data_IF_445331842965
#
_entry.id   IF_445331842965
#
_cell.length_a   1.000
_cell.length_b   1.000
_cell.length_c   1.000
_cell.angle_alpha   90.00
_cell.angle_beta   90.00
_cell.angle_gamma   90.00
#
_symmetry.space_group_name_H-M   'P 1'
#
loop_
_entity.id
_entity.type
_entity.pdbx_description
1 polymer ?
#
# COMPACT_ATOMS: atom_id res chain seq x y z
N UNK A 1 -43.51 -15.26 -19.83
CA UNK A 1 -42.67 -13.96 -20.53
C UNK A 1 -43.01 -12.88 -19.65
N UNK A 2 -41.93 -12.81 -19.02
CA UNK A 2 -42.08 -11.99 -17.75
C UNK A 2 -41.97 -10.54 -18.32
N UNK A 3 -42.37 -9.31 -18.68
CA UNK A 3 -41.68 -8.63 -19.11
C UNK A 3 -40.87 -7.57 -17.89
N UNK A 4 -39.09 -7.60 -18.40
CA UNK A 4 -38.15 -6.86 -17.71
C UNK A 4 -39.08 -5.31 -17.58
N UNK A 5 -38.77 -4.71 -16.62
CA UNK A 5 -39.25 -3.27 -16.72
C UNK A 5 -38.04 -2.31 -17.56
N UNK A 6 -38.36 -1.32 -19.02
CA UNK A 6 -37.53 -0.64 -19.43
C UNK A 6 -37.37 0.41 -18.85
N UNK A 7 -35.65 0.57 -18.17
CA UNK A 7 -35.47 1.86 -17.42
C UNK A 7 -35.49 2.97 -18.72
N UNK A 8 -36.22 3.98 -18.03
CA UNK A 8 -36.45 5.54 -19.12
C UNK A 8 -35.03 5.69 -19.85
N UNK A 9 -34.71 5.29 -20.90
CA UNK A 9 -33.51 5.99 -21.34
C UNK A 9 -33.62 7.76 -21.44
N UNK A 10 -32.74 8.23 -20.15
CA UNK A 10 -32.61 9.86 -19.64
C UNK A 10 -31.65 9.58 -20.91
N UNK A 11 -31.43 10.60 -21.94
CA UNK A 11 -30.45 11.08 -22.76
C UNK A 11 -29.22 11.31 -21.74
N UNK A 12 -28.03 10.88 -22.43
CA UNK A 12 -26.77 11.58 -21.57
C UNK A 12 -26.85 13.07 -21.23
N UNK A 13 -26.49 13.40 -19.97
CA UNK A 13 -26.68 15.01 -19.53
C UNK A 13 -25.05 15.46 -20.24
N UNK A 14 -24.14 14.81 -20.73
CA UNK A 14 -23.01 15.44 -21.16
C UNK A 14 -22.84 14.46 -22.52
N UNK A 15 -21.78 15.49 -23.37
CA UNK A 15 -21.21 14.57 -24.42
C UNK A 15 -20.41 13.06 -24.47
N UNK A 16 -20.38 12.46 -24.68
CA UNK A 16 -19.45 11.12 -24.28
C UNK A 16 -18.06 11.96 -24.61
N UNK A 17 -17.53 11.46 -24.11
CA UNK A 17 -15.65 11.60 -23.87
C UNK A 17 -14.63 11.30 -24.68
N UNK A 18 -13.81 12.14 -25.73
CA UNK A 18 -13.23 12.31 -26.51
C UNK A 18 -11.69 11.96 -25.97
N UNK A 19 -11.93 11.34 -25.22
CA UNK A 19 -10.20 10.85 -24.49
C UNK A 19 -10.06 9.43 -25.24
N UNK A 20 -8.60 9.02 -25.21
CA UNK A 20 -8.40 7.50 -25.50
C UNK A 20 -9.17 6.31 -24.98
N UNK A 21 -9.21 7.12 -23.20
CA UNK A 21 -9.24 5.74 -22.39
C UNK A 21 -10.61 6.37 -22.10
N UNK A 22 -11.63 6.40 -23.19
CA UNK A 22 -12.82 6.70 -22.92
C UNK A 22 -14.24 5.50 -22.04
N UNK A 23 -13.96 4.37 -22.41
CA UNK A 23 -14.27 3.07 -21.71
C UNK A 23 -14.27 3.06 -19.84
N UNK A 24 -13.01 3.69 -20.07
CA UNK A 24 -12.32 3.83 -18.60
C UNK A 24 -13.08 4.75 -17.86
N UNK A 25 -13.47 6.12 -18.11
CA UNK A 25 -14.05 7.23 -17.81
C UNK A 25 -15.36 6.96 -17.68
N UNK A 26 -16.02 6.25 -18.83
CA UNK A 26 -17.18 6.05 -18.38
C UNK A 26 -17.76 5.19 -17.28
N UNK A 27 -17.06 4.07 -17.17
CA UNK A 27 -16.91 3.40 -15.73
C UNK A 27 -16.90 3.91 -15.01
N UNK A 28 -15.61 4.81 -14.66
CA UNK A 28 -15.49 5.72 -13.44
C UNK A 28 -16.39 6.72 -13.31
N UNK A 29 -17.37 7.14 -14.31
CA UNK A 29 -18.72 8.23 -14.09
C UNK A 29 -20.03 7.40 -13.24
N UNK A 30 -19.89 5.77 -14.10
CA UNK A 30 -21.31 5.04 -13.40
C UNK A 30 -20.41 4.95 -11.80
N UNK A 31 -19.55 4.95 -11.23
CA UNK A 31 -19.50 4.91 -9.71
C UNK A 31 -18.34 3.53 -9.80
N UNK A 32 -17.66 2.85 -11.17
CA UNK A 32 -17.65 1.78 -11.21
C UNK A 32 -15.64 1.72 -10.99
N UNK A 33 -15.04 1.02 -10.94
CA UNK A 33 -13.66 0.69 -11.67
C UNK A 33 -12.80 1.17 -12.71
N UNK A 34 -11.19 1.43 -12.77
CA UNK A 34 -10.72 1.16 -13.79
C UNK A 34 -10.67 -0.23 -14.75
N UNK A 35 -10.96 -1.45 -13.83
CA UNK A 35 -10.90 -2.40 -14.62
C UNK A 35 -12.42 -2.98 -14.74
N UNK A 36 -12.77 -3.61 -15.91
CA UNK A 36 -14.29 -4.42 -16.15
C UNK A 36 -14.65 -5.06 -14.93
N UNK A 37 -16.22 -5.07 -14.67
CA UNK A 37 -16.79 -5.51 -13.51
C UNK A 37 -17.10 -7.01 -14.20
N UNK A 38 -16.38 -8.04 -14.04
CA UNK A 38 -16.32 -9.72 -13.92
C UNK A 38 -16.04 -9.88 -13.16
N UNK A 39 -17.11 -11.11 -12.83
CA UNK A 39 -16.47 -12.28 -11.79
C UNK A 39 -14.99 -12.97 -11.43
N UNK A 40 -14.88 -12.93 -12.58
CA UNK A 40 -12.95 -13.39 -13.21
C UNK A 40 -12.15 -11.93 -12.27
N UNK A 41 -12.58 -10.82 -12.73
CA UNK A 41 -11.74 -9.95 -12.14
C UNK A 41 -12.14 -9.86 -10.44
N UNK A 42 -13.13 -10.07 -10.28
CA UNK A 42 -13.70 -9.58 -8.71
C UNK A 42 -13.02 -10.70 -7.99
N UNK A 43 -12.99 -11.88 -8.12
CA UNK A 43 -12.43 -12.99 -8.07
C UNK A 43 -11.63 -13.16 -7.41
N UNK A 44 -10.32 -12.66 -8.38
CA UNK A 44 -8.78 -12.65 -8.45
C UNK A 44 -8.69 -11.05 -7.38
N UNK A 45 -9.40 -10.03 -7.49
CA UNK A 45 -9.17 -8.89 -7.09
C UNK A 45 -9.38 -9.18 -5.13
N UNK A 46 -10.28 -9.99 -5.16
CA UNK A 46 -10.39 -10.33 -3.30
C UNK A 46 -9.52 -11.77 -3.18
N UNK A 47 -9.26 -12.25 -4.12
CA UNK A 47 -8.39 -13.37 -3.28
C UNK A 47 -6.41 -13.08 -3.77
N UNK A 48 -6.27 -11.99 -4.09
CA UNK A 48 -5.11 -11.58 -3.95
C UNK A 48 -5.66 -10.50 -2.40
N UNK A 49 -6.07 -9.58 -2.54
CA UNK A 49 -6.47 -8.98 -1.26
C UNK A 49 -6.53 -9.94 0.28
N UNK A 50 -6.89 -11.06 0.27
CA UNK A 50 -6.25 -12.21 1.55
C UNK A 50 -5.29 -12.11 1.31
N UNK A 51 -4.59 -13.08 0.10
CA UNK A 51 -3.00 -13.50 -0.05
C UNK A 51 -1.81 -12.44 0.56
N UNK A 52 -2.22 -11.16 0.59
CA UNK A 52 -1.57 -9.66 0.43
C UNK A 52 -1.88 -9.12 1.95
N UNK A 53 -3.36 -9.16 2.62
CA UNK A 53 -3.46 -9.21 4.14
C UNK A 53 -2.65 -9.48 5.12
N UNK A 54 -2.66 -10.62 5.11
CA UNK A 54 -1.67 -11.78 5.50
C UNK A 54 0.26 -11.34 6.10
N UNK A 55 0.60 -11.23 4.51
CA UNK A 55 2.76 -10.71 5.26
C UNK A 55 1.97 -9.07 5.23
N UNK A 56 0.81 -8.16 4.71
CA UNK A 56 0.66 -6.72 5.35
C UNK A 56 0.51 -6.37 6.58
N UNK A 57 0.03 -7.87 7.33
CA UNK A 57 -0.13 -7.93 8.90
C UNK A 57 0.97 -8.03 9.51
N UNK A 58 1.79 -8.73 8.84
CA UNK A 58 3.66 -8.89 9.32
C UNK A 58 4.25 -7.44 9.21
N UNK A 59 4.01 -6.96 8.12
CA UNK A 59 4.70 -5.57 7.87
C UNK A 59 4.70 -4.70 8.41
N UNK A 60 3.19 -3.85 9.04
CA UNK A 60 3.11 -2.96 9.36
C UNK A 60 3.35 -3.21 11.38
N UNK A 61 3.26 -4.21 11.65
CA UNK A 61 3.95 -4.50 13.11
C UNK A 61 5.07 -4.37 13.35
N UNK A 62 6.21 -4.99 12.13
CA UNK A 62 7.38 -4.68 11.79
C UNK A 62 7.93 -3.53 11.90
N UNK A 63 6.83 -2.89 10.71
CA UNK A 63 7.69 -1.44 10.56
C UNK A 63 7.38 -0.59 12.04
N UNK A 64 6.58 -0.85 12.49
CA UNK A 64 6.38 0.11 14.13
C UNK A 64 7.78 -0.47 14.46
N UNK A 65 7.30 -1.79 15.30
CA UNK A 65 8.93 -2.46 16.19
C UNK A 65 10.06 -1.91 15.66
N UNK A 66 10.40 -1.87 14.07
CA UNK A 66 11.96 -1.13 13.58
C UNK A 66 11.68 0.52 14.35
N UNK A 67 10.30 1.41 14.17
CA UNK A 67 10.46 2.64 14.46
C UNK A 67 10.63 2.72 16.06
N UNK A 68 9.72 2.13 16.89
CA UNK A 68 9.51 2.49 18.13
C UNK A 68 10.74 1.55 18.71
N UNK A 69 11.43 0.17 18.51
CA UNK A 69 12.39 -0.08 19.69
C UNK A 69 13.79 -0.45 18.71
N UNK A 70 14.03 -0.97 17.57
CA UNK A 70 14.53 -1.12 16.78
C UNK A 70 15.87 0.74 16.81
N UNK A 71 15.00 1.15 16.22
CA UNK A 71 14.84 2.81 15.77
C UNK A 71 16.78 3.16 15.43
N UNK A 72 17.29 4.33 16.33
CA UNK A 72 19.16 4.05 15.85
C UNK A 72 20.18 3.17 16.02
N UNK A 73 19.47 2.29 15.99
CA UNK A 73 20.73 1.03 16.41
C UNK A 73 21.49 0.64 15.43
N UNK A 74 22.84 0.60 15.50
CA UNK A 74 23.87 0.82 14.37
C UNK A 74 24.29 -0.48 14.08
N UNK A 75 23.59 -1.44 15.03
CA UNK A 75 23.67 -2.60 14.12
C UNK A 75 22.75 -3.88 14.35
N UNK A 76 21.63 -3.17 13.71
CA UNK A 76 20.28 -4.03 13.67
C UNK A 76 20.40 -5.39 13.25
N UNK A 77 21.07 -5.94 13.53
CA UNK A 77 20.90 -7.62 13.06
C UNK A 77 19.83 -8.66 12.89
N UNK A 78 19.08 -8.06 13.85
CA UNK A 78 17.92 -8.76 13.66
C UNK A 78 16.31 -8.10 13.82
N UNK A 79 16.42 -7.03 12.99
CA UNK A 79 15.29 -5.81 12.93
C UNK A 79 14.00 -6.75 12.65
N UNK A 80 14.28 -7.73 11.90
CA UNK A 80 13.11 -8.35 11.57
C UNK A 80 12.58 -9.62 12.31
N UNK A 81 13.22 -9.50 13.47
CA UNK A 81 13.00 -10.75 14.46
C UNK A 81 11.63 -9.83 15.97
N UNK A 82 10.64 -9.59 14.59
CA UNK A 82 9.39 -9.30 15.12
C UNK A 82 9.03 -9.83 16.95
N UNK A 83 9.18 -9.27 17.85
CA UNK A 83 8.74 -9.78 19.04
C UNK A 83 7.44 -10.15 19.62
N UNK A 84 7.10 -10.62 20.61
CA UNK A 84 6.01 -11.40 20.87
C UNK A 84 4.71 -10.49 21.32
N UNK A 85 5.43 -9.62 21.54
CA UNK A 85 4.55 -7.88 22.29
C UNK A 85 3.79 -7.45 21.37
N UNK A 86 4.40 -7.46 20.00
CA UNK A 86 3.97 -6.82 18.37
C UNK A 86 3.43 -7.92 17.87
N UNK A 87 3.28 -9.14 18.05
CA UNK A 87 2.48 -10.01 17.21
C UNK A 87 0.92 -10.23 17.86
N UNK A 88 1.08 -9.73 19.76
CA UNK A 88 0.29 -9.52 20.52
C UNK A 88 -0.48 -8.17 20.55
N UNK A 89 0.24 -7.32 20.03
CA UNK A 89 -0.13 -5.82 19.43
C UNK A 89 -1.50 -6.29 19.22
N UNK A 90 -2.36 -5.03 20.03
CA UNK A 90 -3.88 -5.85 19.45
C UNK A 90 -4.13 -4.23 18.38
N UNK A 91 -5.00 -4.19 16.89
CA UNK A 91 -4.50 -3.64 15.77
C UNK A 91 -6.15 -2.78 16.19
N UNK A 92 -5.88 -1.91 16.22
CA UNK A 92 -6.93 -0.26 16.10
C UNK A 92 -8.51 -0.72 15.76
N UNK A 93 -8.38 -1.37 14.53
CA UNK A 93 -9.33 -1.59 13.81
C UNK A 93 -9.69 -2.85 13.26
N UNK A 94 -9.37 -4.01 14.31
CA UNK A 94 -10.01 -5.56 14.33
C UNK A 94 -10.42 -5.67 15.69
N UNK A 95 -11.34 -6.79 16.07
CA UNK A 95 -11.81 -7.38 17.03
C UNK A 95 -12.56 -6.41 17.53
N UNK A 96 -12.72 -7.38 18.52
CA UNK A 96 -13.76 -6.54 19.66
C UNK A 96 -13.25 -5.26 20.96
N UNK A 97 -12.12 -5.26 20.57
CA UNK A 97 -11.87 -4.22 21.36
C UNK A 97 -11.23 -2.38 20.18
N UNK A 98 -11.57 -2.95 19.22
CA UNK A 98 -11.26 -2.09 18.06
C UNK A 98 -11.54 -0.57 18.77
N UNK A 99 -10.67 0.65 18.06
CA UNK A 99 -11.56 2.03 18.41
C UNK A 99 -12.34 1.96 17.46
N UNK A 100 -12.17 1.46 15.85
CA UNK A 100 -12.60 1.10 14.82
C UNK A 100 -12.84 0.57 13.99
N UNK A 101 -14.12 -0.82 14.54
CA UNK A 101 -13.99 -2.07 13.71
C UNK A 101 -14.24 -1.87 12.69
N UNK A 102 -13.36 -2.15 11.84
CA UNK A 102 -13.33 -2.59 10.17
C UNK A 102 -13.25 -4.13 10.17
N UNK A 103 -12.61 -4.91 10.83
CA UNK A 103 -12.45 -6.44 10.07
C UNK A 103 -12.75 -7.26 11.57
N UNK A 104 -13.85 -8.00 11.38
CA UNK A 104 -14.64 -8.76 12.20
C UNK A 104 -13.88 -9.67 13.29
N UNK A 105 -12.65 -10.19 12.52
CA UNK A 105 -11.78 -11.53 13.02
C UNK A 105 -11.08 -10.95 14.68
N UNK A 106 -9.77 -11.12 14.10
CA UNK A 106 -9.29 -11.61 15.82
C UNK A 106 -8.09 -9.64 16.02
N UNK A 107 -7.78 -9.63 16.93
CA UNK A 107 -7.40 -8.05 17.10
C UNK A 107 -5.70 -7.93 17.26
N UNK A 108 -5.08 -9.41 17.21
CA UNK A 108 -3.67 -10.05 17.40
C UNK A 108 -3.40 -10.68 16.21
N UNK A 109 -2.08 -10.68 15.40
CA UNK A 109 -1.36 -11.45 14.04
C UNK A 109 -2.45 -12.58 13.84
N UNK A 110 -2.63 -12.20 12.96
CA UNK A 110 -3.18 -13.54 12.15
C UNK A 110 -2.66 -14.93 12.03
N UNK A 111 -3.70 -15.97 12.14
CA UNK A 111 -3.40 -17.10 12.82
C UNK A 111 -2.78 -17.58 11.20
N UNK A 112 -2.32 -17.72 10.26
CA UNK A 112 -2.11 -18.19 8.81
C UNK A 112 -0.68 -17.86 9.36
N UNK A 113 -0.34 -16.19 9.51
CA UNK A 113 0.85 -15.76 9.65
C UNK A 113 1.74 -16.39 11.10
N UNK A 114 0.71 -16.68 11.80
CA UNK A 114 1.69 -17.30 13.09
C UNK A 114 2.22 -18.14 12.88
N UNK A 115 1.21 -19.44 11.91
CA UNK A 115 1.28 -20.76 11.44
C UNK A 115 2.70 -20.63 10.33
N UNK A 116 2.89 -19.84 9.76
CA UNK A 116 3.67 -19.67 8.60
C UNK A 116 5.19 -19.33 9.26
N UNK A 117 5.26 -18.58 10.05
CA UNK A 117 6.38 -18.21 11.22
C UNK A 117 6.66 -19.17 12.29
N UNK A 118 5.67 -19.81 12.67
CA UNK A 118 6.48 -20.99 13.26
C UNK A 118 6.58 -22.02 12.39
N UNK A 119 6.51 -22.63 11.66
CA UNK A 119 6.53 -23.97 10.06
C UNK A 119 7.53 -23.47 9.37
N UNK A 120 7.23 -21.97 8.92
CA UNK A 120 7.93 -22.06 7.32
C UNK A 120 7.06 -23.08 6.48
N UNK A 121 7.58 -22.57 4.85
CA UNK A 121 7.96 -23.19 4.03
C UNK A 121 7.98 -25.10 4.15
N UNK A 122 8.99 -25.19 4.81
CA UNK A 122 9.80 -26.63 5.14
C UNK A 122 9.26 -27.18 6.59
N UNK A 123 9.91 -26.86 7.32
CA UNK A 123 9.72 -28.04 8.86
C UNK A 123 9.76 -26.68 9.92
N UNK A 124 8.93 -27.01 11.05
CA UNK A 124 9.44 -25.87 12.41
C UNK A 124 10.60 -25.92 12.90
N UNK A 125 11.10 -24.51 12.84
CA UNK A 125 12.51 -24.67 13.07
C UNK A 125 12.58 -23.27 14.34
N UNK A 126 14.12 -23.13 14.77
CA UNK A 126 13.85 -21.71 15.14
C UNK A 126 13.81 -20.65 14.47
N UNK A 127 13.38 -19.29 14.97
CA UNK A 127 13.34 -18.05 14.08
C UNK A 127 14.51 -17.67 13.35
N UNK A 128 15.80 -17.71 14.21
CA UNK A 128 16.92 -17.88 13.35
C UNK A 128 16.91 -18.80 12.58
N UNK A 129 16.93 -19.86 12.17
CA UNK A 129 17.15 -20.56 11.02
C UNK A 129 16.29 -20.12 9.83
N UNK A 130 15.22 -20.34 10.15
CA UNK A 130 14.30 -19.76 9.40
C UNK A 130 14.96 -18.33 8.49
N UNK A 131 15.07 -17.82 9.48
CA UNK A 131 15.73 -16.29 8.66
C UNK A 131 17.04 -16.84 7.89
N UNK A 132 17.78 -17.56 8.35
CA UNK A 132 18.95 -17.77 7.71
C UNK A 132 19.34 -18.83 6.49
N UNK A 133 18.18 -18.87 6.39
CA UNK A 133 17.30 -20.42 4.88
C UNK A 133 16.56 -19.35 4.08
N UNK A 134 15.84 -18.36 4.50
CA UNK A 134 14.96 -17.32 3.69
C UNK A 134 13.73 -18.41 3.47
N UNK A 135 13.31 -19.06 5.02
CA UNK A 135 12.11 -19.15 5.09
C UNK A 135 11.43 -18.29 5.88
N UNK A 136 10.98 -17.30 5.50
CA UNK A 136 10.89 -15.83 6.13
C UNK A 136 9.89 -15.19 5.36
N UNK A 137 9.06 -14.37 6.30
CA UNK A 137 8.43 -12.95 5.19
C UNK A 137 9.15 -12.11 4.82
N UNK A 138 9.03 -11.69 4.01
CA UNK A 138 10.13 -10.83 2.74
C UNK A 138 10.07 -8.95 3.06
N UNK A 139 10.29 -9.25 4.55
CA UNK A 139 10.27 -7.78 4.97
C UNK A 139 10.94 -6.19 4.80
N UNK A 140 12.11 -6.99 3.73
CA UNK A 140 12.48 -5.81 2.55
C UNK A 140 11.89 -5.37 1.83
N UNK A 141 10.68 -5.89 0.97
CA UNK A 141 9.58 -5.41 0.46
C UNK A 141 9.11 -4.25 1.07
N UNK A 142 8.21 -4.51 2.11
CA UNK A 142 8.21 -3.51 3.21
C UNK A 142 8.97 -2.29 3.39
N UNK A 143 10.40 -2.18 3.56
CA UNK A 143 11.17 -1.19 3.51
C UNK A 143 11.27 -0.53 2.13
N UNK A 144 11.55 -1.18 1.06
CA UNK A 144 11.73 -0.56 0.07
C UNK A 144 10.53 0.50 -0.55
N UNK A 145 9.48 0.01 0.39
CA UNK A 145 8.17 0.71 -0.13
C UNK A 145 8.29 2.07 0.90
N UNK A 146 8.56 1.80 1.97
CA UNK A 146 9.32 3.26 3.04
C UNK A 146 10.26 4.23 2.35
N UNK A 147 11.41 3.03 1.80
CA UNK A 147 12.21 3.99 1.31
C UNK A 147 11.93 5.27 -0.31
N UNK A 148 11.16 4.23 -0.73
CA UNK A 148 10.52 5.39 -1.69
C UNK A 148 9.59 6.42 -1.49
N UNK A 149 9.00 5.76 -0.39
CA UNK A 149 8.06 7.02 0.23
C UNK A 149 8.98 8.28 1.04
N UNK A 150 10.00 8.04 1.85
CA UNK A 150 11.55 9.01 1.69
C UNK A 150 11.95 9.56 0.70
N UNK A 151 12.08 8.70 -0.31
CA UNK A 151 12.68 9.52 -1.39
C UNK A 151 11.76 10.54 -1.96
N UNK A 152 10.57 10.04 -2.77
CA UNK A 152 9.31 10.99 -2.83
C UNK A 152 9.22 11.79 -2.39
N UNK A 153 10.00 12.61 -0.76
CA UNK A 153 9.26 13.60 -0.08
C UNK A 153 9.13 15.21 -1.03
N UNK A 154 7.81 15.98 -0.19
CA UNK A 154 7.30 17.32 -0.80
C UNK A 154 5.61 16.47 -1.98
N UNK A 155 5.54 15.66 -1.82
CA UNK A 155 4.11 15.09 -2.38
C UNK A 155 3.05 15.74 -1.90
N UNK A 156 2.35 16.06 -2.69
CA UNK A 156 0.98 16.96 -2.13
C UNK A 156 1.41 18.23 -1.31
N UNK A 157 2.72 18.67 -1.26
CA UNK A 157 2.91 19.68 -0.59
C UNK A 157 2.00 20.85 -0.27
N UNK A 158 1.76 21.63 1.35
CA UNK A 158 0.81 21.70 1.39
C UNK A 158 -0.68 21.37 1.60
N UNK A 159 -0.83 20.15 1.34
CA UNK A 159 -1.59 19.21 2.16
C UNK A 159 -1.41 17.95 3.07
N UNK A 160 0.10 17.32 2.39
CA UNK A 160 0.77 16.36 3.14
C UNK A 160 1.40 17.66 4.13
N UNK A 161 0.99 17.61 5.70
CA UNK A 161 1.83 18.39 6.62
C UNK A 161 2.43 17.29 7.84
N UNK A 162 2.89 16.32 7.37
CA UNK A 162 3.48 15.45 8.11
C UNK A 162 5.12 15.58 7.52
N UNK A 163 5.21 15.70 6.44
CA UNK A 163 7.11 15.81 5.38
C UNK A 163 7.59 17.25 6.12
N UNK A 164 6.46 18.48 5.48
CA UNK A 164 6.70 19.47 6.10
C UNK A 164 7.39 19.82 7.75
N UNK A 165 6.63 18.98 8.22
CA UNK A 165 6.99 18.89 9.96
C UNK A 165 8.80 18.19 10.26
N UNK A 166 8.94 17.28 9.50
CA UNK A 166 10.03 16.77 9.99
C UNK A 166 11.37 17.67 9.01
N UNK A 167 10.96 18.90 8.64
CA UNK A 167 11.86 19.98 8.13
C UNK A 167 12.20 20.94 9.61
N UNK A 168 11.30 20.80 10.49
CA UNK A 168 10.70 22.36 11.60
C UNK A 168 11.99 21.51 12.71
N UNK A 169 11.97 23.06 13.41
CA UNK A 169 13.26 23.12 14.41
C UNK A 169 12.62 22.03 15.47
N UNK A 170 11.74 22.14 15.75
CA UNK A 170 10.64 21.58 17.13
C UNK A 170 10.50 19.57 16.45
N UNK A 171 10.66 19.48 15.55
CA UNK A 171 10.57 18.22 14.96
C UNK A 171 12.64 17.76 15.24
N UNK A 172 13.20 18.70 15.21
CA UNK A 172 15.00 18.53 15.30
C UNK A 172 14.90 18.62 16.53
N UNK A 173 14.09 19.40 17.60
CA UNK A 173 14.16 19.03 19.15
C UNK A 173 13.95 17.92 19.58
N UNK A 174 12.83 17.62 19.40
CA UNK A 174 12.32 16.37 19.65
C UNK A 174 13.07 15.22 19.52
N UNK A 175 13.59 15.03 17.89
CA UNK A 175 14.70 14.00 17.79
C UNK A 175 16.33 14.38 18.54
N UNK A 176 16.71 15.44 18.90
CA UNK A 176 17.75 15.50 19.64
C UNK A 176 17.74 15.02 21.24
N UNK A 177 16.21 15.44 22.17
CA UNK A 177 15.84 14.32 23.05
C UNK A 177 16.15 12.85 23.28
N UNK A 178 15.23 12.67 22.09
CA UNK A 178 15.65 11.40 21.75
C UNK A 178 16.87 10.21 21.79
N UNK A 179 17.53 11.38 20.68
CA UNK A 179 18.83 10.24 20.09
C UNK A 179 19.70 10.35 21.87
N UNK A 180 19.93 11.72 22.29
CA UNK A 180 20.90 11.75 23.62
C UNK A 180 19.93 10.43 24.22
N UNK A 181 18.99 10.48 24.94
CA UNK A 181 18.32 9.10 25.41
C UNK A 181 18.96 7.86 24.84
N UNK A 182 18.36 7.67 23.79
CA UNK A 182 18.95 6.26 23.02
C UNK A 182 20.33 5.68 23.59
N UNK A 183 21.03 6.43 23.35
CA UNK A 183 22.68 7.08 23.00
C UNK A 183 23.56 7.17 25.04
N UNK A 184 22.25 7.14 25.85
CA UNK A 184 22.88 7.58 27.14
C UNK A 184 23.66 6.55 27.51
N UNK A 185 24.71 6.65 27.68
CA UNK A 185 26.12 5.96 27.69
C UNK A 185 26.63 5.22 26.84
N UNK A 186 26.50 5.37 25.70
CA UNK A 186 27.41 5.64 24.68
C UNK A 186 28.28 6.46 24.09
N UNK A 187 29.53 7.22 24.52
CA UNK A 187 30.49 8.32 24.69
C UNK A 187 30.44 8.47 23.06
N UNK A 188 31.02 7.19 22.56
CA UNK A 188 31.65 6.89 20.87
C UNK A 188 30.19 7.44 19.95
N UNK A 189 28.91 6.86 20.33
CA UNK A 189 27.50 7.51 19.47
C UNK A 189 27.38 8.74 20.01
N UNK A 190 27.00 9.36 21.14
CA UNK A 190 26.83 10.75 21.25
C UNK A 190 28.03 11.90 20.69
N UNK A 191 29.39 10.88 20.67
CA UNK A 191 30.48 11.83 19.92
C UNK A 191 30.10 12.16 18.62
N UNK A 192 29.39 11.04 17.73
CA UNK A 192 29.33 10.92 16.47
C UNK A 192 28.37 11.96 16.85
N UNK A 193 27.03 11.77 17.01
CA UNK A 193 26.00 12.85 17.02
C UNK A 193 26.45 14.11 16.76
N UNK A 194 27.32 14.42 18.26
CA UNK A 194 27.79 16.19 17.64
C UNK A 194 28.31 16.21 16.83
N UNK A 195 29.47 15.64 16.27
CA UNK A 195 30.25 16.00 15.08
C UNK A 195 29.59 16.16 13.88
N UNK A 196 28.24 14.30 13.53
CA UNK A 196 27.78 14.86 12.50
C UNK A 196 26.02 14.49 12.52
N UNK A 197 25.31 15.82 13.02
CA UNK A 197 23.96 15.57 13.83
C UNK A 197 23.10 15.45 12.99
N UNK A 198 23.15 16.31 11.51
CA UNK A 198 22.19 15.95 10.43
C UNK A 198 22.16 14.17 9.92
N UNK A 199 23.34 13.44 10.11
CA UNK A 199 23.11 12.20 9.72
C UNK A 199 22.09 11.12 10.83
N UNK A 200 22.06 11.39 12.20
CA UNK A 200 21.12 10.88 12.88
C UNK A 200 19.76 11.98 12.61
N UNK A 201 19.67 12.86 12.57
CA UNK A 201 18.22 13.81 12.21
C UNK A 201 17.79 12.80 11.47
N UNK A 202 18.57 12.05 9.79
CA UNK A 202 18.22 11.90 8.50
C UNK A 202 17.40 10.57 8.86
N UNK A 203 18.67 9.85 10.10
CA UNK A 203 18.03 8.17 10.53
C UNK A 203 16.35 8.24 11.04
N UNK A 204 16.43 9.51 12.12
CA UNK A 204 15.38 9.81 13.44
C UNK A 204 14.21 10.04 11.35
N UNK A 205 13.79 10.65 10.55
CA UNK A 205 13.41 11.03 9.55
C UNK A 205 12.90 9.48 9.11
N UNK A 206 14.01 9.11 8.43
CA UNK A 206 13.23 7.24 8.12
C UNK A 206 12.76 6.73 8.90
N UNK A 207 12.94 6.40 10.41
CA UNK A 207 12.76 5.89 11.27
C UNK A 207 10.64 6.41 11.30
N UNK A 208 10.76 7.91 11.15
CA UNK A 208 9.57 8.51 11.17
C UNK A 208 8.54 8.02 9.52
N UNK A 209 9.17 7.59 8.98
CA UNK A 209 8.51 7.15 7.76
C UNK A 209 8.71 5.84 7.84
N UNK A 210 9.28 4.83 8.68
CA UNK A 210 8.27 3.24 8.91
C UNK A 210 7.11 3.66 10.03
N UNK A 211 7.11 4.67 10.72
CA UNK A 211 5.94 4.73 11.56
C UNK A 211 4.76 5.48 10.91
N UNK A 212 4.84 5.53 9.54
CA UNK A 212 3.99 6.25 8.65
C UNK A 212 3.49 5.30 7.79
N UNK A 213 4.34 4.28 7.49
CA UNK A 213 3.93 3.43 6.78
C UNK A 213 2.81 2.00 7.24
N UNK A 214 3.79 1.92 8.73
CA UNK A 214 3.66 0.80 9.38
C UNK A 214 1.87 1.58 9.97
N UNK A 215 1.50 2.94 10.28
CA UNK A 215 0.31 3.29 10.38
C UNK A 215 -0.49 3.27 9.31
N UNK A 216 -0.20 3.09 8.24
CA UNK A 216 -0.82 2.91 6.81
C UNK A 216 -1.07 1.57 6.62
N UNK A 217 -0.37 0.73 6.75
CA UNK A 217 -0.77 -0.82 6.61
C UNK A 217 -1.62 -1.52 7.58
N UNK A 218 -1.22 -0.83 9.05
CA UNK A 218 -2.52 -1.17 10.25
C UNK A 218 -4.08 -1.05 9.98
N UNK A 219 -4.26 -0.22 9.20
CA UNK A 219 -5.79 0.02 8.31
C UNK A 219 -6.04 -1.17 7.29
N UNK A 220 -5.15 -0.96 6.32
CA UNK A 220 -4.85 -1.46 5.01
C UNK A 220 -5.38 -3.68 5.27
N UNK A 221 -4.67 -3.82 6.13
CA UNK A 221 -4.74 -4.93 6.32
C UNK A 221 -6.06 -5.60 6.86
N UNK A 222 -6.55 -5.07 7.97
CA UNK A 222 -8.49 -5.12 8.47
C UNK A 222 -9.37 -5.54 7.36
N UNK A 223 -8.86 -3.60 6.31
CA UNK A 223 -9.64 -3.94 5.15
C UNK A 223 -9.60 -4.96 4.13
N UNK A 224 -8.40 -5.54 4.26
CA UNK A 224 -8.25 -6.35 2.84
C UNK A 224 -9.03 -7.35 3.41
N UNK A 225 -8.47 -8.12 5.12
CA UNK A 225 -9.53 -9.09 5.31
C UNK A 225 -11.19 -9.40 5.72
N UNK A 226 -11.58 -8.62 5.72
CA UNK A 226 -12.79 -7.97 5.74
C UNK A 226 -13.55 -8.10 4.02
N UNK A 227 -12.90 -7.93 3.58
CA UNK A 227 -13.14 -7.57 2.02
C UNK A 227 -13.05 -9.13 1.53
N UNK A 228 -11.85 -9.88 1.91
CA UNK A 228 -11.98 -11.64 1.76
C UNK A 228 -13.32 -11.95 2.53
N UNK A 229 -13.59 -11.74 4.02
CA UNK A 229 -14.66 -12.55 4.76
C UNK A 229 -15.97 -12.17 4.05
N UNK A 230 -16.08 -10.78 3.50
CA UNK A 230 -17.72 -10.65 3.04
C UNK A 230 -17.98 -11.28 1.68
N UNK A 231 -16.39 -11.77 0.63
CA UNK A 231 -16.73 -12.33 -0.69
C UNK A 231 -16.70 -13.64 -0.35
N UNK A 232 -16.45 -14.31 1.08
CA UNK A 232 -16.66 -15.32 0.99
C UNK A 232 -18.21 -15.72 1.74
N UNK A 233 -18.15 -15.37 2.12
CA UNK A 233 -19.76 -14.90 2.58
C UNK A 233 -21.16 -14.71 1.16
N UNK A 234 -20.33 -14.47 0.37
CA UNK A 234 -21.40 -14.52 -0.75
C UNK A 234 -22.01 -12.42 -1.16
N UNK A 235 -21.42 -11.70 -0.36
CA UNK A 235 -21.68 -10.57 0.02
C UNK A 235 -21.53 -9.41 -1.02
N UNK A 236 -20.18 -10.00 -2.12
CA UNK A 236 -20.02 -8.68 -3.52
C UNK A 236 -21.08 -9.15 -4.46
N UNK A 237 -21.69 -7.83 -4.77
CA UNK A 237 -22.49 -8.31 -5.95
C UNK A 237 -21.18 -7.94 -7.45
N UNK A 238 -20.45 -7.39 -7.39
CA UNK A 238 -18.99 -6.58 -8.42
C UNK A 238 -18.11 -6.09 -7.90
N UNK A 239 -17.25 -5.82 -8.91
CA UNK A 239 -16.30 -4.97 -8.67
C UNK A 239 -16.50 -3.72 -7.90
N UNK A 240 -17.76 -3.17 -8.50
CA UNK A 240 -18.11 -1.80 -7.94
C UNK A 240 -18.75 -1.85 -6.59
N UNK A 241 -18.74 -3.05 -6.21
CA UNK A 241 -19.48 -2.78 -4.85
C UNK A 241 -18.30 -3.56 -3.72
N UNK A 242 -17.48 -4.21 -3.95
CA UNK A 242 -16.48 -3.86 -3.50
C UNK A 242 -15.38 -2.76 -3.67
N UNK A 243 -14.86 -1.83 -4.29
CA UNK A 243 -14.56 -0.68 -4.33
C UNK A 243 -15.36 -0.08 -3.82
N UNK A 244 -16.40 0.03 -3.53
CA UNK A 244 -17.63 1.04 -2.62
C UNK A 244 -16.87 0.56 -0.91
N UNK A 245 -17.31 -0.70 -0.97
CA UNK A 245 -16.24 -0.83 0.62
C UNK A 245 -14.64 -0.61 0.79
N UNK A 246 -14.02 -0.30 -0.27
CA UNK A 246 -12.94 0.32 0.02
C UNK A 246 -13.27 2.02 -0.01
N UNK A 247 -13.91 2.34 -0.51
CA UNK A 247 -14.11 4.20 -0.34
C UNK A 247 -14.73 4.55 0.70
N UNK A 248 -15.60 3.90 1.41
CA UNK A 248 -16.28 3.90 2.51
C UNK A 248 -15.17 3.66 3.93
N UNK A 249 -14.37 2.32 3.75
CA UNK A 249 -13.59 2.55 4.35
C UNK A 249 -12.26 3.17 4.48
N UNK A 250 -11.67 3.58 3.42
CA UNK A 250 -11.24 4.98 3.05
C UNK A 250 -11.53 6.36 4.23
N UNK A 251 -13.10 6.77 3.89
CA UNK A 251 -13.62 7.91 4.32
C UNK A 251 -13.64 7.79 6.26
N UNK A 252 -14.45 6.37 6.59
CA UNK A 252 -14.18 6.13 7.80
C UNK A 252 -12.95 6.23 8.94
N UNK A 253 -11.80 5.73 7.82
CA UNK A 253 -10.33 5.88 8.81
C UNK A 253 -9.36 7.28 8.31
N UNK A 254 -9.91 7.95 7.72
CA UNK A 254 -9.49 9.17 7.02
C UNK A 254 -8.43 10.34 7.91
N UNK A 255 -9.02 10.27 8.95
CA UNK A 255 -9.04 11.35 9.81
C UNK A 255 -8.25 10.31 11.36
N UNK A 256 -7.42 9.07 11.08
CA UNK A 256 -6.91 8.38 12.42
C UNK A 256 -5.99 8.76 12.23
N UNK A 257 -5.14 9.16 13.93
CA UNK A 257 -3.64 10.27 13.39
C UNK A 257 -2.77 9.50 12.98
N UNK A 258 -1.30 9.91 12.24
CA UNK A 258 -0.12 9.81 12.12
C UNK A 258 0.81 10.26 13.28
N UNK A 259 1.84 9.41 13.87
CA UNK A 259 2.21 9.83 14.77
C UNK A 259 3.92 8.76 14.21
N UNK A 260 4.84 9.59 15.21
CA UNK A 260 5.91 8.94 15.74
C UNK A 260 6.60 8.67 17.04
N UNK A 261 6.83 7.79 17.71
CA UNK A 261 6.98 6.95 19.12
C UNK A 261 8.01 6.25 18.87
N UNK A 262 9.25 6.96 20.21
CA UNK A 262 9.84 5.52 20.49
C UNK A 262 10.02 5.31 21.82
N UNK A 263 10.04 4.02 22.58
CA UNK A 263 10.56 3.13 23.45
C UNK A 263 12.09 3.38 23.14
N UNK A 264 12.43 4.11 24.75
CA UNK A 264 14.05 4.39 25.17
C UNK A 264 13.90 3.44 26.36
N UNK A 265 14.42 2.35 27.20
CA UNK A 265 14.25 2.20 28.39
C UNK A 265 12.88 2.40 28.99
N UNK A 266 12.08 1.86 28.26
CA UNK A 266 10.68 2.25 29.37
C UNK A 266 9.97 3.43 28.94
N UNK A 267 10.66 4.34 28.75
CA UNK A 267 10.09 5.81 28.44
C UNK A 267 9.88 5.83 27.30
N UNK A 268 8.77 6.73 26.63
CA UNK A 268 8.07 7.00 25.49
C UNK A 268 8.42 8.54 24.64
N UNK A 269 9.03 8.30 24.04
CA UNK A 269 9.59 9.95 23.31
C UNK A 269 9.00 9.92 22.32
N UNK A 270 8.15 11.22 21.91
CA UNK A 270 7.00 11.59 20.82
C UNK A 270 8.50 12.32 19.56
N UNK A 271 8.59 11.63 18.62
CA UNK A 271 9.26 12.86 17.95
C UNK A 271 7.85 13.29 16.56
N UNK A 272 7.03 12.65 16.41
CA UNK A 272 6.05 13.46 16.08
C UNK A 272 4.76 13.44 16.47
N UNK A 273 4.25 14.11 17.80
CA UNK A 273 3.19 14.08 18.39
C UNK A 273 1.72 14.22 17.88
N UNK A 274 0.59 13.27 18.22
CA UNK A 274 -0.54 13.64 17.87
C UNK A 274 -1.16 14.66 17.73
N UNK A 275 -0.90 15.23 18.61
CA UNK A 275 -1.33 16.50 18.73
C UNK A 275 -1.21 17.60 17.31
N UNK A 276 -0.26 17.10 16.37
CA UNK A 276 -0.02 18.28 15.36
C UNK A 276 -1.12 17.84 14.57
N UNK A 277 -2.12 16.89 14.51
CA UNK A 277 -3.47 16.51 14.00
C UNK A 277 -3.10 15.84 12.50
N UNK A 278 -1.85 15.27 12.29
CA UNK A 278 -1.64 14.71 10.95
C UNK A 278 -2.51 13.23 10.83
N UNK A 279 -3.46 13.51 9.76
CA UNK A 279 -4.29 11.78 9.37
C UNK A 279 -4.03 11.64 8.16
N UNK A 280 -4.55 10.21 8.09
CA UNK A 280 -3.84 9.27 7.34
C UNK A 280 -4.14 9.45 5.98
N UNK A 281 -5.08 9.93 5.54
CA UNK A 281 -5.76 10.29 4.19
C UNK A 281 -4.61 11.38 3.54
N UNK A 282 -4.55 12.36 3.81
CA UNK A 282 -3.40 13.32 3.59
C UNK A 282 -1.82 13.47 3.83
N UNK A 283 -1.64 12.50 5.03
CA UNK A 283 -0.45 12.30 5.29
C UNK A 283 0.26 10.72 5.29
N UNK A 284 0.06 10.20 4.70
CA UNK A 284 0.28 8.50 4.61
C UNK A 284 -0.45 8.22 2.87
N UNK A 285 -1.75 7.95 3.46
CA UNK A 285 -2.03 7.26 1.79
C UNK A 285 -2.29 7.38 0.35
N UNK A 286 -2.46 9.14 0.71
CA UNK A 286 -2.14 9.69 -0.82
C UNK A 286 -0.82 9.78 -1.22
N UNK A 287 0.04 10.27 -0.13
CA UNK A 287 1.68 10.23 -0.43
C UNK A 287 2.18 8.38 -0.95
N UNK A 288 1.76 7.25 0.19
CA UNK A 288 2.08 6.05 -0.28
C UNK A 288 1.63 6.00 -1.88
N UNK A 289 0.01 6.20 -2.46
CA UNK A 289 0.06 5.83 -3.49
C UNK A 289 0.97 6.46 -4.81
N UNK A 290 0.85 7.80 -4.57
CA UNK A 290 1.84 8.48 -5.28
C UNK A 290 3.19 7.70 -5.41
N UNK A 291 4.00 7.50 -4.38
CA UNK A 291 5.27 7.41 -4.64
C UNK A 291 5.51 5.13 -4.41
N UNK A 292 4.44 4.45 -4.26
CA UNK A 292 4.25 3.42 -4.62
C UNK A 292 3.56 2.65 -5.76
N UNK A 293 2.51 3.12 -5.76
CA UNK A 293 1.61 2.89 -7.02
C UNK A 293 1.91 3.14 -8.39
N UNK A 294 2.56 4.70 -8.79
CA UNK A 294 2.86 5.21 -9.95
C UNK A 294 4.53 5.59 -9.43
N UNK A 295 5.25 6.08 -8.69
CA UNK A 295 6.99 6.35 -9.32
C UNK A 295 7.36 4.94 -8.71
N UNK A 296 7.97 4.97 -7.37
CA UNK A 296 8.74 3.69 -7.31
C UNK A 296 9.83 4.12 -7.35
N UNK A 297 11.32 3.34 -6.96
CA UNK A 297 12.30 3.14 -7.20
C UNK A 297 12.68 2.65 -8.76
N UNK A 298 13.49 2.77 -9.82
CA UNK A 298 13.23 2.34 -10.65
C UNK A 298 13.90 0.71 -10.92
N UNK A 299 13.43 -0.20 -11.25
CA UNK A 299 13.75 -1.13 -11.07
C UNK A 299 15.29 -1.55 -11.37
N UNK A 300 16.32 -1.97 -11.24
CA UNK A 300 17.84 -2.07 -11.14
C UNK A 300 17.83 -3.39 -12.53
N UNK A 301 16.80 -4.40 -12.81
CA UNK A 301 16.92 -5.28 -14.07
C UNK A 301 16.39 -4.59 -14.78
N UNK A 302 15.77 -3.65 -15.02
CA UNK A 302 15.25 -3.32 -15.95
C UNK A 302 14.92 -1.94 -16.38
N UNK A 303 16.14 -0.96 -15.75
CA UNK A 303 16.58 0.30 -16.43
C UNK A 303 17.96 0.27 -15.84
N UNK A 304 18.50 1.06 -16.94
CA UNK A 304 19.89 1.31 -17.01
C UNK A 304 20.21 2.91 -16.23
N UNK A 305 20.49 2.88 -14.83
CA UNK A 305 21.14 3.95 -14.66
C UNK A 305 22.15 5.33 -14.60
N UNK A 306 22.55 4.27 -16.02
CA UNK A 306 23.79 5.35 -16.66
C UNK A 306 22.88 6.72 -17.17
N UNK A 307 23.30 7.75 -16.77
CA UNK A 307 23.26 9.45 -17.02
C UNK A 307 23.00 9.13 -18.26
N UNK A 308 23.99 8.56 -18.85
CA UNK A 308 24.09 9.01 -20.75
C UNK A 308 23.36 8.40 -21.45
N UNK A 309 22.85 6.99 -20.75
CA UNK A 309 21.53 6.54 -21.77
C UNK A 309 19.89 7.04 -21.28
N UNK A 310 19.51 7.96 -20.43
CA UNK A 310 18.43 8.60 -20.38
C UNK A 310 17.17 8.42 -20.01
N UNK A 311 17.42 6.43 -19.44
CA UNK A 311 16.44 5.71 -19.24
C UNK A 311 15.93 6.05 -17.79
N UNK A 312 16.59 6.71 -16.89
CA UNK A 312 15.74 7.01 -15.80
C UNK A 312 15.90 8.39 -15.75
N UNK A 313 14.26 9.07 -15.91
CA UNK A 313 14.26 10.40 -15.90
C UNK A 313 14.98 11.70 -14.70
N UNK A 314 15.08 12.45 -14.92
CA UNK A 314 16.04 13.35 -14.00
C UNK A 314 14.91 13.82 -12.97
N UNK A 315 13.66 14.42 -13.32
CA UNK A 315 12.91 14.85 -12.21
C UNK A 315 11.83 13.52 -11.48
N UNK A 316 11.81 13.69 -10.46
CA UNK A 316 11.15 12.51 -10.01
C UNK A 316 9.51 12.69 -9.89
N UNK A 317 8.84 13.57 -10.40
CA UNK A 317 7.40 13.36 -10.54
C UNK A 317 7.37 12.80 -12.02
N UNK A 318 8.18 12.48 -12.96
CA UNK A 318 8.23 11.54 -13.86
C UNK A 318 8.25 10.04 -14.16
N UNK A 319 8.82 9.74 -12.59
CA UNK A 319 9.07 8.28 -12.32
C UNK A 319 7.86 7.67 -12.35
N UNK A 320 7.38 6.11 -13.10
CA UNK A 320 6.42 5.23 -13.76
C UNK A 320 7.14 3.94 -13.75
N UNK A 321 7.68 3.31 -12.26
CA UNK A 321 8.39 2.49 -11.92
C UNK A 321 7.08 1.55 -11.27
N UNK A 322 6.05 2.27 -10.35
CA UNK A 322 4.92 1.14 -9.66
C UNK A 322 4.49 0.31 -10.19
N UNK A 323 3.53 -0.21 -9.18
CA UNK A 323 2.56 -1.34 -9.88
C UNK A 323 1.90 -1.24 -11.06
N UNK A 324 1.81 0.06 -11.20
CA UNK A 324 0.76 0.70 -11.98
C UNK A 324 0.86 0.46 -13.76
N UNK A 325 2.58 0.66 -13.11
CA UNK A 325 3.58 0.86 -14.83
C UNK A 325 4.13 -0.37 -14.80
N UNK A 326 4.45 -1.51 -13.80
CA UNK A 326 5.55 -2.63 -13.74
C UNK A 326 5.01 -3.05 -14.53
N UNK A 327 6.14 -3.59 -15.46
CA UNK A 327 6.36 -5.12 -15.93
C UNK A 327 6.61 -6.18 -15.02
N UNK A 328 5.42 -7.13 -15.42
CA UNK A 328 5.45 -8.18 -14.13
C UNK A 328 5.87 -9.39 -14.73
N UNK A 329 5.72 -9.90 -15.93
CA UNK A 329 6.81 -11.24 -16.70
C UNK A 329 8.12 -11.38 -16.00
N UNK A 330 9.00 -10.44 -16.15
CA UNK A 330 9.90 -11.00 -15.38
C UNK A 330 10.16 -11.05 -13.76
N UNK A 331 8.80 -11.14 -12.90
CA UNK A 331 9.04 -11.53 -11.82
C UNK A 331 9.36 -13.01 -11.43
N UNK A 332 10.16 -13.05 -10.04
CA UNK A 332 11.02 -14.10 -10.33
C UNK A 332 12.68 -14.35 -10.44
N UNK A 333 13.07 -13.24 -11.50
CA UNK A 333 14.41 -12.81 -11.91
C UNK A 333 15.09 -11.89 -11.10
N UNK A 334 16.50 -11.94 -11.08
CA UNK A 334 17.26 -11.22 -10.48
C UNK A 334 16.86 -9.55 -10.25
N UNK A 335 16.55 -8.67 -9.75
CA UNK A 335 16.78 -7.30 -9.69
C UNK A 335 15.39 -7.16 -9.84
N UNK A 336 14.83 -7.83 -9.55
CA UNK A 336 13.11 -7.09 -9.98
C UNK A 336 12.24 -7.22 -8.31
N UNK A 337 12.25 -5.76 -7.81
CA UNK A 337 11.88 -6.00 -6.26
C UNK A 337 10.46 -6.31 -6.07
N UNK A 338 9.50 -6.50 -6.62
CA UNK A 338 8.22 -7.13 -6.31
C UNK A 338 8.11 -8.52 -6.06
N UNK A 339 9.44 -9.25 -6.93
CA UNK A 339 9.22 -10.55 -6.56
C UNK A 339 9.38 -11.30 -5.21
N UNK A 340 9.76 -9.86 -4.20
CA UNK A 340 10.05 -10.69 -2.60
C UNK A 340 8.54 -10.28 -1.98
N UNK A 341 7.37 -9.78 -2.53
CA UNK A 341 5.81 -9.65 -2.55
C UNK A 341 5.55 -10.36 -2.84
N UNK A 342 6.10 -11.17 -4.38
CA UNK A 342 5.05 -12.19 -4.93
C UNK A 342 5.11 -13.29 -4.66
N UNK A 343 6.11 -13.72 -4.17
CA UNK A 343 6.96 -14.94 -3.02
C UNK A 343 5.61 -14.74 -1.81
N UNK A 344 5.65 -13.85 -0.80
CA UNK A 344 5.44 -13.51 0.19
C UNK A 344 3.96 -13.63 -0.06
N UNK A 345 3.22 -13.84 -1.00
CA UNK A 345 1.77 -13.71 -1.33
C UNK A 345 1.41 -15.38 -1.57
N UNK A 346 2.41 -15.79 -2.03
CA UNK A 346 2.49 -17.23 -2.91
C UNK A 346 1.72 -18.22 -1.31
N UNK A 347 2.49 -18.10 -0.13
CA UNK A 347 2.13 -18.51 0.81
C UNK A 347 0.63 -18.74 1.15
N UNK A 348 -0.22 -17.39 1.15
CA UNK A 348 -1.08 -17.10 1.61
C UNK A 348 -2.31 -17.31 0.54
N UNK A 349 -2.32 -17.62 -0.43
CA UNK A 349 -2.91 -18.29 -1.84
C UNK A 349 -4.70 -18.44 -1.68
N UNK A 350 -5.67 -18.37 -1.30
CA UNK A 350 -6.70 -19.11 -1.01
C UNK A 350 -6.79 -19.89 -2.11
N UNK A 351 -7.61 -20.84 -2.17
CA UNK A 351 -7.36 -22.34 -2.93
C UNK A 351 -8.18 -22.14 -4.06
N UNK A 352 -9.54 -20.96 -4.25
CA UNK A 352 -9.95 -20.65 -5.54
C UNK A 352 -9.23 -19.76 -6.32
N UNK A 353 -8.37 -19.12 -5.88
CA UNK A 353 -7.08 -18.47 -7.26
C UNK A 353 -6.15 -19.48 -7.38
N UNK A 354 -5.77 -20.24 -6.23
CA UNK A 354 -4.97 -21.17 -7.22
C UNK A 354 -5.24 -22.25 -7.85
N UNK A 355 -6.38 -22.78 -7.49
CA UNK A 355 -7.31 -23.43 -8.51
C UNK A 355 -7.68 -23.20 -9.89
N UNK A 356 -7.68 -21.64 -9.84
CA UNK A 356 -7.73 -20.55 -10.77
C UNK A 356 -6.13 -20.68 -11.66
N UNK A 357 -4.88 -20.48 -11.09
CA UNK A 357 -4.21 -20.32 -11.76
C UNK A 357 -3.43 -21.68 -12.56
N UNK A 358 -3.73 -22.89 -11.57
CA UNK A 358 -3.60 -24.43 -12.15
C UNK A 358 -4.36 -24.59 -13.35
N UNK A 359 -5.25 -23.62 -13.65
CA UNK A 359 -5.92 -23.98 -14.87
C UNK A 359 -5.27 -23.04 -16.23
N UNK A 360 -4.61 -22.37 -16.11
CA UNK A 360 -4.18 -21.35 -16.79
C UNK A 360 -2.38 -21.37 -17.07
N UNK A 361 -2.00 -20.59 -18.11
CA UNK A 361 -0.72 -20.31 -18.63
C UNK A 361 0.62 -22.23 -18.52
N UNK A 362 1.06 -21.51 -17.40
CA UNK A 362 2.16 -22.79 -16.87
C UNK A 362 1.85 -23.53 -16.00
N UNK A 363 0.88 -23.46 -15.74
CA UNK A 363 -0.17 -23.57 -14.42
C UNK A 363 0.76 -23.30 -12.65
N UNK A 364 1.58 -24.32 -12.19
CA UNK A 364 2.56 -24.03 -11.00
C UNK A 364 3.37 -23.03 -11.22
N UNK A 365 4.40 -23.40 -12.58
CA UNK A 365 5.42 -23.28 -13.30
C UNK A 365 5.76 -21.68 -12.89
N UNK A 366 4.56 -21.04 -13.61
CA UNK A 366 4.58 -19.31 -13.77
C UNK A 366 3.44 -18.86 -12.58
N UNK A 367 3.11 -19.55 -11.48
CA UNK A 367 2.36 -18.74 -10.76
C UNK A 367 3.09 -17.29 -10.05
N UNK A 368 4.07 -17.01 -9.95
CA UNK A 368 4.47 -15.65 -9.38
C UNK A 368 4.50 -14.66 -10.41
N UNK A 369 4.42 -14.96 -11.51
CA UNK A 369 3.87 -14.12 -12.77
C UNK A 369 2.64 -13.92 -12.83
N UNK A 370 1.60 -14.97 -12.94
CA UNK A 370 0.00 -14.86 -12.65
C UNK A 370 -0.53 -14.25 -11.63
N UNK A 371 0.41 -14.00 -10.43
CA UNK A 371 -0.26 -13.63 -8.92
C UNK A 371 0.36 -12.08 -9.26
N UNK A 372 1.48 -11.54 -9.52
CA UNK A 372 2.08 -10.24 -10.13
C UNK A 372 1.29 -9.79 -11.31
N UNK A 373 0.39 -10.08 -11.94
CA UNK A 373 -0.60 -9.44 -12.95
C UNK A 373 -2.10 -9.39 -12.06
N UNK A 374 -2.47 -10.23 -11.66
CA UNK A 374 -3.46 -10.46 -10.53
C UNK A 374 -3.37 -9.39 -9.07
N UNK A 375 -2.08 -9.14 -8.90
CA UNK A 375 -1.64 -8.08 -7.90
C UNK A 375 -1.71 -6.84 -8.56
N UNK A 376 -1.37 -6.52 -9.34
CA UNK A 376 -1.27 -5.29 -10.48
C UNK A 376 -2.88 -5.15 -10.97
N UNK A 377 -3.71 -5.59 -11.40
CA UNK A 377 -4.85 -5.68 -11.35
C UNK A 377 -5.96 -5.25 -10.24
N UNK A 378 -5.54 -5.89 -9.51
CA UNK A 378 -6.58 -5.38 -7.36
C UNK A 378 -5.42 -3.80 -6.83
N UNK A 379 -4.36 -3.50 -7.45
CA UNK A 379 -3.83 -2.06 -7.17
C UNK A 379 -4.16 -1.09 -8.70
N UNK A 380 -4.83 -1.63 -9.23
CA UNK A 380 -5.92 -0.72 -10.13
C UNK A 380 -7.22 -1.01 -9.43
N UNK A 381 -7.88 -1.64 -9.15
CA UNK A 381 -8.90 -1.20 -8.23
C UNK A 381 -8.67 -0.44 -7.18
N UNK A 382 -7.80 -0.92 -6.28
CA UNK A 382 -7.48 0.27 -5.23
C UNK A 382 -7.21 1.43 -5.63
N UNK A 383 -6.59 1.81 -6.79
CA UNK A 383 -6.03 3.26 -7.17
C UNK A 383 -7.41 3.75 -7.22
N UNK A 384 -8.40 3.31 -8.44
CA UNK A 384 -9.76 3.69 -8.81
C UNK A 384 -10.54 4.03 -7.44
N UNK A 385 -10.71 3.02 -6.03
CA UNK A 385 -11.29 3.63 -5.23
C UNK A 385 -10.52 4.86 -4.44
N UNK A 386 -9.26 5.36 -4.71
CA UNK A 386 -8.69 6.26 -4.42
C UNK A 386 -9.49 7.63 -4.84
N UNK A 387 -9.58 7.65 -6.32
CA UNK A 387 -9.52 8.60 -7.28
C UNK A 387 -11.06 8.58 -6.91
N UNK A 388 -11.98 8.05 -6.83
CA UNK A 388 -13.25 8.10 -6.39
C UNK A 388 -13.38 8.93 -5.28
N UNK A 389 -12.86 8.51 -4.34
CA UNK A 389 -12.76 8.99 -2.90
C UNK A 389 -12.66 10.69 -2.87
N UNK A 390 -11.43 10.83 -3.79
CA UNK A 390 -10.85 12.07 -3.82
C UNK A 390 -11.67 12.93 -4.69
N UNK A 391 -12.50 12.19 -5.39
CA UNK A 391 -13.34 13.04 -6.15
C UNK A 391 -14.54 13.80 -5.53
N UNK A 392 -14.94 12.48 -4.52
CA UNK A 392 -15.81 12.55 -3.94
C UNK A 392 -16.04 13.83 -2.86
N UNK A 393 -14.63 14.23 -2.74
CA UNK A 393 -13.93 14.95 -1.41
C UNK A 393 -14.16 16.43 -1.97
N UNK A 394 -13.61 16.24 -2.83
CA UNK A 394 -13.07 17.47 -4.01
C UNK A 394 -14.41 18.28 -4.86
N UNK A 395 -15.17 17.36 -5.32
CA UNK A 395 -15.75 17.52 -6.39
C UNK A 395 -17.12 17.21 -6.28
N UNK A 396 -17.74 16.51 -7.22
CA UNK A 396 -19.62 16.46 -7.52
C UNK A 396 -19.75 15.41 -6.69
N UNK A 397 -21.29 14.55 -6.33
CA UNK A 397 -21.48 13.54 -6.59
C UNK A 397 -21.89 12.83 -8.22
N UNK A 398 -21.99 11.95 -8.52
CA UNK A 398 -22.03 10.95 -9.47
C UNK A 398 -23.39 11.08 -10.30
N UNK A 399 -24.52 11.26 -9.34
CA UNK A 399 -25.88 11.60 -9.85
C UNK A 399 -25.99 12.96 -9.91
N UNK A 400 -25.44 14.01 -9.64
CA UNK A 400 -25.68 15.19 -10.07
C UNK A 400 -26.95 15.82 -11.24
N UNK A 401 -27.52 16.30 -11.30
CA UNK A 401 -28.11 16.89 -11.96
C UNK A 401 -27.92 18.08 -12.98
N UNK A 402 -26.74 18.82 -12.88
CA UNK A 402 -25.93 19.64 -13.70
C UNK A 402 -25.12 19.35 -14.33
N UNK A 403 -24.77 19.58 -15.31
CA UNK A 403 -24.20 19.31 -16.14
C UNK A 403 -22.73 19.44 -16.18
N UNK A 404 -22.81 20.72 -15.83
CA UNK A 404 -21.33 21.48 -15.42
C UNK A 404 -20.58 21.04 -14.01
N UNK A 405 -21.45 20.29 -13.04
CA UNK A 405 -20.92 19.58 -12.51
C UNK A 405 -20.15 18.30 -12.84
N UNK A 406 -21.50 17.44 -13.58
CA UNK A 406 -20.57 16.14 -14.16
C UNK A 406 -19.84 16.38 -15.10
N UNK A 407 -19.43 17.79 -16.00
CA UNK A 407 -18.09 17.87 -16.53
C UNK A 407 -16.86 18.26 -15.97
N UNK A 408 -17.15 18.71 -14.43
CA UNK A 408 -16.21 18.76 -13.59
C UNK A 408 -15.75 17.57 -13.41
N UNK A 409 -16.35 16.64 -12.79
CA UNK A 409 -15.94 15.21 -12.91
C UNK A 409 -15.10 14.55 -14.18
N UNK A 410 -16.10 14.79 -14.80
CA UNK A 410 -15.00 14.31 -16.18
C UNK A 410 -13.88 14.63 -16.24
N UNK A 411 -13.76 15.82 -16.32
CA UNK A 411 -12.20 16.98 -16.43
C UNK A 411 -11.19 16.09 -15.43
N UNK A 412 -11.92 16.15 -14.00
CA UNK A 412 -11.23 15.45 -13.09
C UNK A 412 -10.30 13.82 -13.61
N UNK A 413 -11.22 13.25 -13.85
CA UNK A 413 -11.50 11.69 -14.43
C UNK A 413 -10.22 12.03 -15.54
N UNK A 414 -10.51 12.14 -16.69
CA UNK A 414 -9.50 12.68 -17.78
C UNK A 414 -7.97 12.76 -17.21
N UNK A 415 -7.61 14.02 -16.51
CA UNK A 415 -6.68 14.48 -16.17
C UNK A 415 -6.09 13.12 -14.75
N UNK A 416 -6.80 11.76 -13.99
CA UNK A 416 -6.31 11.01 -13.77
C UNK A 416 -6.08 9.88 -14.83
N UNK A 417 -6.70 9.77 -15.87
CA UNK A 417 -6.31 9.01 -16.98
C UNK A 417 -5.38 9.56 -17.80
N UNK A 418 -5.00 10.85 -17.83
CA UNK A 418 -3.64 11.40 -18.69
C UNK A 418 -2.34 11.25 -17.95
N UNK A 419 -2.06 10.79 -16.71
CA UNK A 419 -1.25 9.84 -16.31
C UNK A 419 -0.87 8.72 -17.12
N UNK A 420 -1.73 7.99 -17.50
CA UNK A 420 -1.30 6.90 -17.91
C UNK A 420 -1.65 6.46 -19.54
N UNK A 421 -1.49 7.86 -20.22
CA UNK A 421 -0.85 8.48 -21.50
C UNK A 421 -0.03 7.41 -21.94
N UNK A 422 0.61 7.25 -21.07
CA UNK A 422 2.28 6.37 -21.29
C UNK A 422 2.54 5.77 -21.35
N UNK A 423 3.14 4.97 -22.80
CA UNK A 423 3.35 3.72 -23.19
C UNK A 423 3.43 2.57 -22.07
N UNK A 424 4.40 2.99 -21.25
CA UNK A 424 5.17 1.89 -20.06
C UNK A 424 3.62 1.78 -19.02
N UNK A 425 2.38 2.10 -18.99
CA UNK A 425 1.16 2.12 -18.08
C UNK A 425 0.55 0.72 -18.74
N UNK A 426 -0.09 -0.02 -17.51
CA UNK A 426 -0.49 -1.58 -17.78
C UNK A 426 -2.15 -1.01 -17.74
N UNK A 427 -2.70 0.25 -17.92
CA UNK A 427 -3.92 0.25 -18.00
C UNK A 427 -4.53 -0.59 -19.32
N UNK A 428 -3.75 -0.47 -20.36
CA UNK A 428 -4.51 -1.13 -21.83
C UNK A 428 -4.27 -2.23 -21.42
N UNK A 429 -3.05 -3.33 -21.19
CA UNK A 429 -3.17 -4.51 -20.81
C UNK A 429 -4.05 -5.19 -19.99
N UNK A 430 -4.32 -4.43 -18.42
CA UNK A 430 -5.78 -5.01 -17.46
C UNK A 430 -6.96 -4.93 -18.27
N UNK A 431 -7.10 -4.24 -19.14
CA UNK A 431 -8.51 -4.66 -19.73
C UNK A 431 -8.97 -5.86 -20.54
N UNK A 432 -7.47 -6.32 -21.13
CA UNK A 432 -7.41 -7.26 -21.83
C UNK A 432 -7.67 -8.90 -21.02
N UNK A 433 -8.50 -9.96 -20.89
CA UNK A 433 -9.19 -10.90 -20.68
C UNK A 433 -7.47 -11.46 -20.52
N UNK A 434 -7.08 -11.63 -21.67
CA UNK A 434 -5.53 -12.62 -22.23
C UNK A 434 -4.71 -11.79 -21.59
N UNK A 435 -4.32 -10.74 -21.48
CA UNK A 435 -3.44 -10.38 -20.19
C UNK A 435 -3.28 -11.14 -18.63
N UNK A 436 -2.23 -12.00 -19.07
CA UNK A 436 -1.93 -13.58 -17.54
C UNK A 436 -0.56 -14.06 -17.97
#
# INVERSE_FOLDING_TARGET
>A
MVQTPIKPDTAPKIPPSQHEFAEVIHRLEAGGAMLPDTPENLMQIIGIYKAYAVPMDFYWRDLLYIAEEVFLNPFPFFKYFLPQKYLDLPNHYAGDTADLRIWRGIATAHPELLEFMSKGETVKMPKLFHHLWHDRVNMEFAEACMQAMLWHRKMYAGVNRFDDFLNTEEYRQNCDRAIKAYFKGNPIMLGMYKLFPEAFIEQCRMMSYYSNLGLFWEIMAPVFFEMSDIYDEGGFKGVPDAMNFLINGIFAISGRPIYHRVNIRGEWFDLVPKDKGFMWLYDAALPYVEAVFYRTAPFRGTKSYNAQAGQVPSEQADFHYGILYADVFPVGTAGIPPTQLMQDMLHFLPQYLLDYYHQHCRGEDDMLIQLGITFQRSMYCVTSAVIQALRAALLYPLDDENPEHLMANRKFFEAQMDRFKRPEARLRDIQNRDYR
#
